data_IF_463994182041
#
_entry.id   IF_463994182041
#
_cell.length_a   1.000
_cell.length_b   1.000
_cell.length_c   1.000
_cell.angle_alpha   90.00
_cell.angle_beta   90.00
_cell.angle_gamma   90.00
#
_symmetry.space_group_name_H-M   'P 1'
#
loop_
_entity.id
_entity.type
_entity.pdbx_description
1 polymer ?
#
# COMPACT_ATOMS: atom_id res chain seq x y z
N UNK A 1 7.77 26.29 -19.96
CA UNK A 1 7.23 26.01 -18.82
C UNK A 1 7.89 25.47 -17.80
N UNK A 2 7.54 25.41 -16.46
CA UNK A 2 8.54 25.32 -14.78
C UNK A 2 7.02 25.18 -14.10
N UNK A 3 8.13 24.73 -12.94
CA UNK A 3 6.50 24.43 -11.75
C UNK A 3 7.26 25.33 -10.53
N UNK A 4 6.66 26.51 -9.65
CA UNK A 4 6.37 26.76 -8.55
C UNK A 4 6.05 26.18 -7.39
N UNK A 5 6.15 26.27 -6.16
CA UNK A 5 5.92 26.49 -4.92
C UNK A 5 4.22 27.24 -4.44
N UNK A 6 4.00 27.08 -3.44
CA UNK A 6 2.96 28.35 -3.14
C UNK A 6 3.87 29.55 -2.65
N UNK A 7 4.99 29.47 -2.19
CA UNK A 7 5.28 31.03 -2.22
C UNK A 7 6.07 31.92 -3.61
N UNK A 8 5.73 31.29 -4.74
CA UNK A 8 6.19 31.59 -6.25
C UNK A 8 7.79 31.45 -6.30
N UNK A 9 8.78 30.24 -5.60
CA UNK A 9 9.49 30.33 -5.77
C UNK A 9 9.72 28.96 -6.94
N UNK A 10 10.99 28.86 -7.88
CA UNK A 10 11.01 28.27 -9.18
C UNK A 10 11.40 26.43 -8.46
N UNK A 11 10.87 25.12 -8.13
CA UNK A 11 10.87 24.25 -7.66
C UNK A 11 11.46 23.59 -9.00
N UNK A 12 10.90 23.47 -10.24
CA UNK A 12 11.44 23.28 -11.36
C UNK A 12 11.52 24.63 -12.37
N UNK A 13 12.70 24.88 -12.90
CA UNK A 13 12.85 26.52 -13.61
C UNK A 13 12.33 25.68 -15.03
N UNK A 14 11.83 26.97 -15.78
CA UNK A 14 11.23 26.94 -17.22
C UNK A 14 12.41 26.27 -17.82
N UNK A 15 11.81 25.29 -18.57
CA UNK A 15 12.74 24.34 -19.27
C UNK A 15 12.05 23.67 -20.84
N UNK A 16 10.47 23.21 -19.98
CA UNK A 16 9.64 22.54 -20.73
C UNK A 16 8.93 23.51 -22.03
N UNK A 17 8.41 22.75 -23.06
CA UNK A 17 7.52 23.52 -24.18
C UNK A 17 6.23 23.36 -23.78
N UNK A 18 5.69 22.06 -23.06
CA UNK A 18 4.35 21.92 -22.62
C UNK A 18 4.76 21.11 -21.26
N UNK A 19 3.47 21.64 -20.48
CA UNK A 19 3.51 21.02 -18.83
C UNK A 19 2.47 21.60 -18.60
N UNK A 20 1.32 20.90 -17.73
CA UNK A 20 0.10 20.88 -17.20
C UNK A 20 0.48 20.75 -15.80
N UNK A 21 -1.11 20.88 -14.89
CA UNK A 21 -0.78 20.61 -13.06
C UNK A 21 -0.37 19.19 -13.25
N UNK A 22 0.12 18.89 -12.13
CA UNK A 22 0.42 17.41 -11.19
C UNK A 22 -0.60 16.23 -11.23
N UNK A 23 -1.04 15.74 -12.09
CA UNK A 23 -2.33 14.41 -11.28
C UNK A 23 -1.08 13.27 -10.64
N UNK A 24 -2.00 12.64 -9.84
CA UNK A 24 -1.72 11.42 -8.92
C UNK A 24 0.51 11.49 -8.81
N UNK A 25 0.69 12.94 -8.30
CA UNK A 25 2.30 13.02 -8.25
C UNK A 25 2.86 13.33 -9.62
N UNK A 26 2.28 12.73 -10.27
CA UNK A 26 3.15 12.74 -11.94
C UNK A 26 2.59 13.67 -13.01
N UNK A 27 3.24 14.05 -13.98
CA UNK A 27 2.91 14.85 -15.35
C UNK A 27 3.55 14.57 -16.32
N UNK A 28 3.08 14.73 -17.17
CA UNK A 28 3.28 14.41 -18.51
C UNK A 28 4.25 16.02 -19.52
N UNK A 29 5.37 16.05 -19.35
CA UNK A 29 6.07 17.30 -20.03
C UNK A 29 6.45 16.70 -21.58
N UNK A 30 6.58 17.98 -22.20
CA UNK A 30 7.34 17.66 -23.59
C UNK A 30 8.47 18.76 -23.80
N UNK A 31 9.77 18.78 -24.01
CA UNK A 31 11.00 19.53 -23.87
C UNK A 31 12.02 18.78 -24.91
N UNK A 32 11.85 20.12 -26.24
CA UNK A 32 12.84 19.51 -27.37
C UNK A 32 12.06 18.68 -28.49
N UNK A 33 10.85 18.78 -28.29
CA UNK A 33 9.70 17.71 -29.11
C UNK A 33 9.82 16.02 -28.37
N UNK A 34 10.11 15.75 -27.15
CA UNK A 34 10.36 14.88 -26.24
C UNK A 34 9.58 14.63 -25.31
N UNK A 35 8.98 13.83 -25.59
CA UNK A 35 7.71 13.72 -24.38
C UNK A 35 8.46 12.58 -23.14
N UNK A 36 8.07 12.98 -21.81
CA UNK A 36 9.17 12.37 -20.38
C UNK A 36 8.13 12.74 -19.41
N UNK A 37 7.79 11.84 -18.36
CA UNK A 37 7.54 11.92 -16.95
C UNK A 37 7.86 12.72 -15.96
N UNK A 38 7.15 13.32 -15.41
CA UNK A 38 7.80 14.43 -14.10
C UNK A 38 7.07 13.90 -13.20
N UNK A 39 7.56 13.12 -12.01
CA UNK A 39 6.93 13.32 -10.81
C UNK A 39 7.43 14.57 -9.78
N UNK A 40 6.37 14.95 -9.34
CA UNK A 40 6.01 16.36 -8.96
C UNK A 40 7.07 16.24 -7.22
N UNK A 41 7.96 17.20 -7.62
CA UNK A 41 9.17 17.14 -6.57
C UNK A 41 9.21 17.56 -5.30
N UNK A 42 7.33 17.88 -4.92
CA UNK A 42 6.89 18.68 -4.05
C UNK A 42 6.38 17.40 -3.35
N UNK A 43 5.92 16.28 -3.78
CA UNK A 43 5.43 15.14 -3.03
C UNK A 43 6.40 14.35 -2.35
N UNK A 44 6.71 14.58 -1.49
CA UNK A 44 7.67 13.92 -0.73
C UNK A 44 6.70 13.10 0.57
N UNK A 45 7.48 12.55 1.08
CA UNK A 45 6.83 11.56 2.25
C UNK A 45 7.04 12.12 3.67
N UNK A 46 6.31 12.66 4.81
CA UNK A 46 6.34 13.16 6.04
C UNK A 46 7.95 12.29 6.34
N UNK A 47 8.62 13.52 7.00
CA UNK A 47 9.80 13.22 7.58
C UNK A 47 9.98 11.85 8.35
N UNK A 48 9.25 11.64 9.11
CA UNK A 48 8.81 9.92 9.91
C UNK A 48 8.50 8.72 9.33
N UNK A 49 8.57 8.64 8.05
CA UNK A 49 8.41 8.36 6.61
C UNK A 49 9.08 8.29 5.97
N UNK A 50 10.21 9.11 5.80
CA UNK A 50 10.91 9.15 4.49
C UNK A 50 12.03 8.33 4.60
N UNK A 51 12.61 7.60 5.33
CA UNK A 51 13.08 6.73 5.59
C UNK A 51 13.10 5.42 5.26
N UNK A 52 11.68 4.99 5.47
CA UNK A 52 10.98 4.03 5.23
C UNK A 52 10.31 3.73 3.56
N UNK A 53 10.19 4.72 3.28
CA UNK A 53 9.92 5.16 1.55
C UNK A 53 10.71 4.75 0.61
N UNK A 54 12.13 5.05 0.90
CA UNK A 54 13.13 5.20 0.52
C UNK A 54 14.14 3.62 0.60
N UNK A 55 13.95 2.82 2.28
CA UNK A 55 14.38 1.88 1.70
C UNK A 55 13.65 0.88 1.03
N UNK A 56 12.13 0.61 1.19
CA UNK A 56 11.08 -0.03 0.43
C UNK A 56 11.46 0.30 -0.86
N UNK A 57 11.80 1.47 -1.50
CA UNK A 57 12.15 1.36 -2.78
C UNK A 57 13.37 1.20 -3.27
N UNK A 58 14.15 1.48 -2.86
CA UNK A 58 16.15 0.10 -2.81
C UNK A 58 15.50 -1.21 -2.84
N UNK A 59 14.69 -1.72 -1.94
CA UNK A 59 14.44 -3.31 -1.69
C UNK A 59 13.30 -4.01 -2.78
N UNK A 60 12.86 -2.97 -3.66
CA UNK A 60 12.26 -3.41 -5.18
C UNK A 60 10.09 -3.43 -4.12
N UNK A 61 10.05 -2.78 -3.27
CA UNK A 61 8.69 -3.32 -2.67
C UNK A 61 7.98 -2.03 -3.39
N UNK A 62 8.27 -1.13 -3.54
CA UNK A 62 7.45 0.57 -3.98
C UNK A 62 7.20 0.32 -5.30
N UNK A 63 5.78 -0.45 -5.88
CA UNK A 63 5.15 0.02 -7.10
C UNK A 63 5.33 1.47 -7.41
N UNK A 64 5.62 1.96 -8.53
CA UNK A 64 5.62 3.04 -9.35
C UNK A 64 4.22 3.81 -9.20
N UNK A 65 3.12 3.57 -9.43
CA UNK A 65 1.62 3.80 -9.05
C UNK A 65 1.49 4.32 -7.55
N UNK A 66 2.07 3.64 -6.42
CA UNK A 66 2.54 3.91 -5.00
C UNK A 66 3.75 4.88 -4.84
N UNK A 67 4.66 4.97 -5.45
CA UNK A 67 5.39 5.51 -5.14
C UNK A 67 4.93 7.58 -5.27
N UNK A 68 3.71 8.17 -4.98
CA UNK A 68 3.40 9.12 -5.00
C UNK A 68 2.42 9.64 -3.80
N UNK A 69 1.80 10.69 -3.59
CA UNK A 69 1.01 10.96 -2.84
C UNK A 69 0.83 10.65 -1.10
N UNK A 70 2.14 10.42 -0.67
CA UNK A 70 2.27 9.75 0.56
C UNK A 70 1.23 9.81 1.47
N UNK A 71 0.95 11.28 1.45
CA UNK A 71 0.01 11.98 2.65
C UNK A 71 -1.41 11.66 2.41
N UNK A 72 -1.83 11.00 1.13
CA UNK A 72 -3.12 10.76 1.27
C UNK A 72 -4.01 9.64 1.25
N UNK A 73 -5.05 9.18 1.39
CA UNK A 73 -5.89 7.98 1.67
C UNK A 73 -5.04 6.99 0.91
N UNK A 74 -4.59 5.79 1.14
CA UNK A 74 -4.25 5.11 -0.29
C UNK A 74 -5.87 3.86 -0.25
N UNK A 75 -5.79 3.61 -1.92
CA UNK A 75 -6.80 3.16 -2.42
C UNK A 75 -7.02 1.71 -2.43
N UNK A 76 -8.11 0.82 -2.34
CA UNK A 76 -7.63 -0.57 -2.46
C UNK A 76 -6.74 -1.24 -3.95
N UNK A 77 -7.18 -0.77 -4.37
CA UNK A 77 -5.96 -0.81 -6.08
C UNK A 77 -4.98 -0.45 -5.69
N UNK A 78 -4.36 0.67 -5.34
CA UNK A 78 -3.03 1.03 -5.02
C UNK A 78 -2.30 -0.29 -3.35
N UNK A 79 -3.13 -0.43 -2.60
CA UNK A 79 -2.51 -1.71 -1.38
C UNK A 79 -2.66 -2.67 -2.02
N UNK A 80 -3.83 -3.13 -3.05
CA UNK A 80 -3.39 -4.92 -3.44
C UNK A 80 -1.81 -4.40 -4.52
N UNK A 81 -2.06 -3.83 -5.20
CA UNK A 81 -0.51 -3.79 -5.48
C UNK A 81 0.70 -3.55 -4.57
N UNK A 82 0.68 -2.87 -3.54
CA UNK A 82 2.00 -3.24 -2.50
C UNK A 82 1.91 -4.91 -2.40
N UNK A 83 0.47 -5.04 -1.78
CA UNK A 83 0.51 -6.65 -1.63
C UNK A 83 0.90 -7.09 -2.58
N UNK A 84 0.49 -7.25 -3.99
CA UNK A 84 1.59 -8.59 -4.72
C UNK A 84 3.07 -8.11 -4.91
N UNK A 85 3.57 -6.99 -5.05
CA UNK A 85 4.57 -6.27 -4.86
C UNK A 85 5.37 -7.00 -3.90
N UNK A 86 5.31 -6.99 -1.97
CA UNK A 86 5.28 -7.82 -1.09
C UNK A 86 5.78 -9.10 -1.70
N UNK A 87 4.87 -9.82 -1.77
CA UNK A 87 4.60 -11.31 -1.84
C UNK A 87 5.84 -11.79 -2.83
N UNK A 88 5.36 -11.15 -4.37
CA UNK A 88 6.65 -11.53 -5.60
C UNK A 88 8.06 -11.29 -5.08
N UNK A 89 8.24 -10.37 -4.45
CA UNK A 89 9.56 -9.78 -3.94
C UNK A 89 9.99 -10.70 -2.54
N UNK A 90 9.43 -11.26 -1.87
CA UNK A 90 9.40 -12.53 -0.60
C UNK A 90 9.90 -13.90 -1.39
N UNK A 91 9.13 -13.94 -1.92
CA UNK A 91 8.80 -15.19 -2.34
C UNK A 91 10.00 -15.44 -3.76
N UNK A 92 10.33 -14.60 -4.57
CA UNK A 92 11.53 -14.62 -5.36
C UNK A 92 10.67 -15.15 -6.49
N UNK A 93 9.65 -15.26 -7.00
CA UNK A 93 8.15 -15.65 -7.99
C UNK A 93 7.42 -14.72 -7.86
N UNK A 94 6.50 -15.07 -9.22
CA UNK A 94 5.12 -14.31 -9.54
C UNK A 94 4.60 -14.64 -9.90
N UNK A 95 3.06 -14.11 -8.73
CA UNK A 95 2.17 -14.57 -9.24
C UNK A 95 1.06 -14.85 -9.86
N UNK A 96 0.76 -16.06 -10.04
CA UNK A 96 -0.14 -16.66 -11.63
C UNK A 96 -1.36 -15.97 -11.82
N UNK A 97 -1.49 -15.12 -12.70
CA UNK A 97 -2.91 -14.31 -12.68
C UNK A 97 -3.89 -15.05 -13.52
N UNK A 98 -3.32 -16.24 -14.09
CA UNK A 98 -4.50 -16.58 -15.34
C UNK A 98 -5.98 -17.31 -14.53
N UNK A 99 -6.05 -17.21 -13.08
CA UNK A 99 -7.77 -17.05 -12.83
C UNK A 99 -8.50 -16.08 -12.64
N UNK A 100 -9.89 -16.71 -13.16
CA UNK A 100 -10.78 -16.25 -13.68
C UNK A 100 -11.15 -14.93 -12.39
N UNK A 101 -11.25 -13.40 -12.92
CA UNK A 101 -11.54 -11.96 -12.05
C UNK A 101 -12.82 -12.09 -11.80
N UNK A 102 -13.32 -12.50 -10.33
CA UNK A 102 -15.08 -12.27 -10.56
C UNK A 102 -15.26 -10.59 -10.47
N UNK A 103 -14.61 -9.98 -10.10
CA UNK A 103 -15.41 -8.52 -10.31
C UNK A 103 -15.52 -7.90 -11.61
N UNK A 104 -16.36 -6.77 -11.65
CA UNK A 104 -16.82 -6.55 -12.62
C UNK A 104 -16.30 -5.22 -12.88
N UNK A 105 -16.04 -4.38 -12.09
CA UNK A 105 -15.38 -2.90 -11.60
C UNK A 105 -13.96 -2.65 -12.17
N UNK A 106 -12.81 -3.52 -12.46
CA UNK A 106 -11.47 -3.73 -12.27
C UNK A 106 -11.09 -4.77 -13.50
N UNK A 107 -10.41 -4.74 -14.46
CA UNK A 107 -9.49 -5.97 -15.00
C UNK A 107 -8.35 -5.65 -14.48
N UNK A 108 -7.67 -5.25 -13.43
CA UNK A 108 -6.25 -4.55 -13.25
C UNK A 108 -5.71 -6.27 -12.99
N UNK A 109 -4.38 -6.49 -13.65
CA UNK A 109 -3.49 -7.02 -13.24
C UNK A 109 -2.97 -7.40 -12.06
N UNK A 110 -2.98 -6.31 -11.07
CA UNK A 110 -2.57 -6.29 -9.65
C UNK A 110 -3.93 -7.15 -8.85
N UNK A 111 -5.14 -6.26 -8.94
CA UNK A 111 -6.16 -7.07 -8.22
C UNK A 111 -6.26 -8.39 -8.73
N UNK A 112 -6.30 -9.26 -9.76
CA UNK A 112 -6.00 -10.23 -10.69
C UNK A 112 -5.19 -11.22 -9.97
N UNK A 113 -3.85 -10.98 -9.50
CA UNK A 113 -3.16 -11.20 -9.16
C UNK A 113 -3.51 -11.53 -7.14
N UNK A 114 -3.60 -10.11 -6.76
CA UNK A 114 -3.88 -10.19 -5.42
C UNK A 114 -5.72 -11.52 -5.00
N UNK A 115 -6.19 -11.60 -5.88
CA UNK A 115 -7.46 -12.45 -5.61
C UNK A 115 -6.75 -13.87 -6.16
N UNK A 116 -6.10 -14.08 -7.17
CA UNK A 116 -5.33 -15.80 -7.03
C UNK A 116 -4.42 -15.98 -6.04
N UNK A 117 -3.54 -15.26 -5.61
CA UNK A 117 -3.35 -15.24 -3.96
C UNK A 117 -4.09 -15.32 -3.04
N UNK A 118 -5.36 -15.16 -3.09
CA UNK A 118 -6.71 -15.09 -1.63
C UNK A 118 -6.14 -13.80 -0.91
N UNK A 119 -5.94 -12.70 -1.37
CA UNK A 119 -5.51 -11.46 -0.57
C UNK A 119 -7.00 -10.92 -0.29
N UNK A 120 -7.50 -10.93 -1.72
CA UNK A 120 -8.64 -9.85 -1.79
C UNK A 120 -9.82 -11.13 -2.30
N UNK A 121 -10.80 -10.60 -1.83
CA UNK A 121 -12.02 -11.90 -1.95
C UNK A 121 -13.23 -10.41 -2.76
N UNK A 122 -13.40 -9.86 -2.88
CA UNK A 122 -14.30 -8.83 -2.71
C UNK A 122 -15.04 -8.10 -2.04
N UNK A 123 -16.25 -7.00 -2.52
CA UNK A 123 -16.71 -6.56 -1.40
C UNK A 123 -18.09 -6.88 -1.71
N UNK A 124 -19.18 -6.58 -0.69
CA UNK A 124 -20.20 -7.00 -0.81
C UNK A 124 -20.64 -8.38 -1.14
N UNK A 125 -21.33 -9.13 -2.32
CA UNK A 125 -21.52 -10.17 -2.77
C UNK A 125 -20.35 -10.43 -3.70
N UNK A 126 -19.25 -9.98 -3.55
CA UNK A 126 -17.75 -10.53 -3.96
C UNK A 126 -17.60 -10.63 -5.16
N UNK A 127 -18.59 -9.76 -6.17
CA UNK A 127 -18.24 -9.51 -7.48
C UNK A 127 -17.82 -8.11 -7.82
N UNK A 128 -17.59 -7.40 -6.66
CA UNK A 128 -16.62 -5.83 -6.90
C UNK A 128 -15.65 -5.84 -6.23
N UNK A 129 -14.94 -5.15 -6.82
CA UNK A 129 -13.49 -4.73 -6.19
C UNK A 129 -13.39 -3.53 -5.67
N UNK A 130 -14.33 -2.77 -5.78
CA UNK A 130 -13.83 -1.09 -5.89
C UNK A 130 -12.61 -0.48 -5.54
N UNK A 131 -11.82 -0.24 -6.71
CA UNK A 131 -10.34 0.06 -6.76
C UNK A 131 -10.19 1.20 -6.44
N UNK A 132 -11.22 2.27 -6.66
CA UNK A 132 -10.74 3.81 -6.10
C UNK A 132 -11.20 3.63 -4.72
N UNK A 133 -12.03 3.08 -3.85
CA UNK A 133 -11.90 3.43 -2.49
C UNK A 133 -11.33 3.11 -1.70
N UNK A 134 -10.93 4.22 -0.71
CA UNK A 134 -9.90 4.39 0.62
C UNK A 134 -10.04 3.14 0.81
N UNK A 135 -9.08 2.42 1.96
CA UNK A 135 -9.23 1.66 2.79
C UNK A 135 -9.19 1.74 4.41
N UNK A 136 -9.94 1.11 4.56
CA UNK A 136 -9.65 1.26 6.28
C UNK A 136 -9.12 0.71 7.14
N UNK A 137 -8.04 0.87 7.86
CA UNK A 137 -7.08 0.52 8.56
C UNK A 137 -7.37 -1.06 8.90
N UNK A 138 -8.53 -1.78 9.26
CA UNK A 138 -8.33 -3.11 9.40
C UNK A 138 -8.73 -3.68 8.12
N UNK A 139 -9.17 -3.15 7.10
CA UNK A 139 -9.59 -3.99 6.12
C UNK A 139 -7.91 -4.05 5.94
N UNK A 140 -6.87 -2.99 5.42
CA UNK A 140 -5.68 -3.15 5.08
C UNK A 140 -5.06 -3.96 5.66
N UNK A 141 -5.34 -4.18 7.40
CA UNK A 141 -4.89 -5.39 8.08
C UNK A 141 -5.05 -7.00 7.77
N UNK A 142 -6.21 -6.73 7.19
CA UNK A 142 -6.96 -8.24 6.63
C UNK A 142 -6.48 -8.53 5.54
N UNK A 143 -5.88 -7.61 4.43
CA UNK A 143 -5.30 -8.25 3.18
C UNK A 143 -3.48 -8.21 3.75
N UNK A 144 -3.23 -7.44 4.08
CA UNK A 144 -1.91 -8.14 4.79
C UNK A 144 -1.42 -9.01 5.62
N UNK A 145 -2.44 -9.60 6.53
CA UNK A 145 -2.45 -10.79 7.04
C UNK A 145 -2.69 -11.91 6.17
N UNK A 146 -3.46 -11.76 5.06
CA UNK A 146 -3.36 -12.75 3.84
C UNK A 146 -2.38 -12.98 2.92
N UNK A 147 -1.96 -11.48 2.78
CA UNK A 147 -0.16 -11.90 2.06
C UNK A 147 0.71 -12.13 2.45
N UNK A 148 0.78 -12.12 3.54
CA UNK A 148 1.90 -13.04 4.82
C UNK A 148 1.54 -14.49 5.02
N UNK A 149 0.57 -14.72 5.27
CA UNK A 149 0.27 -16.33 5.01
C UNK A 149 0.43 -17.27 3.54
N UNK A 150 -0.26 -16.23 2.59
CA UNK A 150 0.51 -17.10 1.00
C UNK A 150 1.83 -16.71 1.29
N UNK A 151 3.18 -15.84 1.82
CA UNK A 151 4.41 -16.28 1.72
C UNK A 151 4.41 -17.39 2.80
N UNK A 152 4.25 -17.06 3.70
CA UNK A 152 4.41 -18.49 4.75
C UNK A 152 3.96 -19.64 3.95
N UNK A 153 3.25 -19.86 3.32
CA UNK A 153 2.41 -21.06 2.71
C UNK A 153 3.87 -21.44 1.30
N UNK A 154 4.28 -20.45 0.61
CA UNK A 154 4.95 -20.66 -0.52
C UNK A 154 6.36 -20.84 -0.15
N UNK A 155 6.46 -20.23 0.98
CA UNK A 155 8.37 -20.08 1.60
C UNK A 155 8.53 -21.10 2.62
N UNK A 156 7.18 -21.63 3.14
CA UNK A 156 7.63 -22.18 4.54
C UNK A 156 8.21 -21.30 5.62
N UNK A 157 8.45 -20.21 5.63
CA UNK A 157 8.95 -19.23 6.91
C UNK A 157 7.58 -19.03 7.53
N UNK A 158 7.63 -18.69 8.87
CA UNK A 158 6.58 -18.52 9.95
C UNK A 158 7.44 -17.48 10.40
N UNK A 159 6.08 -16.04 10.26
CA UNK A 159 6.72 -14.95 11.09
C UNK A 159 5.34 -14.25 11.48
N UNK A 160 4.35 -14.94 11.62
CA UNK A 160 3.16 -14.59 12.83
C UNK A 160 3.64 -15.48 14.01
N UNK A 161 3.24 -14.43 14.71
CA UNK A 161 3.68 -15.06 16.35
C UNK A 161 2.00 -15.48 16.67
N UNK A 162 1.58 -16.44 17.33
CA UNK A 162 0.45 -16.79 17.88
C UNK A 162 -0.29 -15.49 18.65
N UNK A 163 -1.48 -15.22 17.97
CA UNK A 163 -2.72 -13.87 18.22
C UNK A 163 -2.83 -13.53 19.64
N UNK A 164 -2.30 -12.62 20.18
CA UNK A 164 -2.19 -12.12 21.97
C UNK A 164 -3.78 -11.67 21.68
N UNK A 165 -4.26 -11.16 22.88
CA UNK A 165 -6.01 -10.47 22.54
C UNK A 165 -5.54 -8.85 22.23
N UNK A 166 -6.73 -7.87 21.69
CA UNK A 166 -6.52 -6.44 21.59
C UNK A 166 -7.16 -6.18 22.84
N UNK A 167 -6.51 -6.37 23.77
CA UNK A 167 -7.26 -5.92 25.33
C UNK A 167 -6.17 -4.57 25.72
N UNK A 168 -5.40 -5.01 25.58
CA UNK A 168 -4.81 -3.23 25.45
C UNK A 168 -5.07 -1.74 24.83
N UNK A 169 -6.10 -2.18 23.47
CA UNK A 169 -6.22 -0.95 22.84
C UNK A 169 -8.20 -0.74 23.50
N UNK A 170 -8.14 0.58 23.64
CA UNK A 170 -9.30 1.17 24.16
C UNK A 170 -10.54 0.90 23.08
N UNK A 171 -9.88 1.09 22.08
CA UNK A 171 -11.17 1.26 20.86
C UNK A 171 -11.04 -0.39 20.27
N UNK A 172 -10.95 -1.13 20.62
CA UNK A 172 -11.03 -2.81 20.52
C UNK A 172 -12.38 -3.26 19.93
N UNK A 173 -13.32 -2.72 20.71
CA UNK A 173 -14.81 -3.15 20.68
C UNK A 173 -15.31 -2.35 19.30
N UNK A 174 -14.37 -1.53 18.37
CA UNK A 174 -14.74 -0.71 17.48
C UNK A 174 -14.17 -2.07 16.08
N UNK A 175 -13.49 -2.82 16.26
CA UNK A 175 -12.88 -3.69 15.67
C UNK A 175 -13.98 -4.71 14.54
N UNK A 176 -14.23 -4.84 13.58
CA UNK A 176 -15.07 -6.03 12.89
C UNK A 176 -14.66 -7.51 13.31
N UNK A 177 -15.80 -8.22 13.39
CA UNK A 177 -15.07 -9.77 13.80
C UNK A 177 -14.33 -10.40 13.20
N UNK A 178 -14.39 -9.75 11.51
CA UNK A 178 -13.66 -10.83 10.52
C UNK A 178 -12.55 -9.95 10.02
N UNK A 179 -12.12 -9.09 11.09
CA UNK A 179 -10.77 -8.40 11.02
C UNK A 179 -9.74 -8.86 12.51
N UNK A 180 -10.63 -9.26 13.19
CA UNK A 180 -10.24 -9.49 14.53
C UNK A 180 -8.84 -10.03 14.68
N UNK A 181 -8.64 -11.73 14.12
CA UNK A 181 -7.62 -12.14 13.93
C UNK A 181 -6.31 -11.71 12.84
N UNK A 182 -6.63 -11.01 12.10
CA UNK A 182 -6.11 -10.25 11.40
C UNK A 182 -5.02 -9.08 12.20
N UNK A 183 -5.98 -8.08 12.84
CA UNK A 183 -5.34 -7.51 13.84
C UNK A 183 -4.70 -8.30 14.90
N UNK A 184 -5.13 -8.76 15.16
CA UNK A 184 -4.37 -9.42 16.51
C UNK A 184 -3.10 -9.44 16.57
N UNK A 185 -3.09 -11.11 15.08
CA UNK A 185 -1.82 -11.35 14.64
C UNK A 185 -0.64 -10.60 13.93
N UNK A 186 -0.96 -9.49 13.32
CA UNK A 186 -0.25 -8.53 12.98
C UNK A 186 0.78 -7.71 14.05
N UNK A 187 -0.40 -7.51 15.25
CA UNK A 187 0.33 -6.56 16.66
C UNK A 187 0.93 -7.41 17.29
N UNK A 188 0.58 -8.54 17.20
CA UNK A 188 1.58 -9.53 18.12
C UNK A 188 3.01 -9.63 17.68
N UNK A 189 2.73 -9.89 16.46
CA UNK A 189 4.55 -9.58 15.58
C UNK A 189 4.81 -8.85 15.51
N UNK A 190 4.39 -7.23 16.16
CA UNK A 190 4.80 -5.95 15.85
C UNK A 190 5.00 -5.45 14.53
N UNK A 191 4.32 -5.63 13.53
CA UNK A 191 4.36 -5.46 12.25
C UNK A 191 2.97 -4.55 11.96
N UNK A 192 1.99 -4.33 12.54
CA UNK A 192 0.96 -3.42 13.10
C UNK A 192 1.23 -2.88 14.49
N UNK A 193 0.98 -1.63 14.72
CA UNK A 193 1.29 -0.64 15.85
C UNK A 193 0.10 -0.06 15.94
N UNK A 194 -0.55 0.45 17.29
CA UNK A 194 -1.76 1.72 17.91
C UNK A 194 -1.00 3.28 16.80
N UNK A 195 -2.25 3.24 16.42
CA UNK A 195 -1.81 4.91 16.26
C UNK A 195 -1.46 5.91 17.64
N UNK A 196 -1.85 4.86 17.99
CA UNK A 196 -1.04 5.70 19.85
C UNK A 196 -0.77 4.51 20.88
N UNK A 197 -0.17 4.79 21.94
CA UNK A 197 -0.28 3.49 22.74
C UNK A 197 -1.41 3.03 23.70
N UNK A 198 -2.66 3.54 23.31
CA UNK A 198 -3.67 3.05 23.76
C UNK A 198 -4.95 2.66 21.96
N UNK A 199 -4.87 3.14 21.18
CA UNK A 199 -5.20 2.89 19.96
C UNK A 199 -5.40 2.43 18.84
N UNK A 200 -6.27 2.05 18.56
CA UNK A 200 -5.66 1.25 16.77
C UNK A 200 -6.57 1.88 16.00
N UNK A 201 -7.61 2.79 16.08
CA UNK A 201 -7.96 3.21 14.67
C UNK A 201 -8.50 2.43 13.54
N UNK A 202 -9.10 1.28 13.89
CA UNK A 202 -9.38 0.11 13.67
C UNK A 202 -10.59 1.02 11.52
N UNK A 203 -11.68 1.95 12.11
CA UNK A 203 -12.66 2.88 10.93
C UNK A 203 -11.48 3.87 10.23
N UNK A 204 -10.68 4.00 11.06
CA UNK A 204 -10.10 5.33 10.21
C UNK A 204 -9.21 4.58 8.60
N UNK A 205 -9.23 5.90 7.47
CA UNK A 205 -8.10 5.62 6.74
C UNK A 205 -6.80 5.56 6.35
N UNK A 206 -6.38 4.45 5.75
CA UNK A 206 -4.94 4.42 6.30
C UNK A 206 -4.19 5.50 4.74
N UNK A 207 -3.23 6.01 4.98
CA UNK A 207 -2.28 6.82 4.22
C UNK A 207 -0.74 6.00 3.10
N UNK A 208 -1.21 6.29 2.36
CA UNK A 208 -0.13 6.10 1.40
C UNK A 208 1.35 5.96 1.82
N UNK A 209 1.85 6.42 2.78
CA UNK A 209 3.27 6.23 3.67
C UNK A 209 2.99 5.21 4.73
N UNK A 210 1.70 5.22 5.26
CA UNK A 210 1.32 4.14 6.52
C UNK A 210 1.17 2.88 5.57
N UNK A 211 0.55 2.53 4.69
CA UNK A 211 0.66 1.22 4.18
C UNK A 211 2.06 0.95 3.66
N UNK A 212 3.25 1.54 3.13
CA UNK A 212 4.63 1.40 2.43
C UNK A 212 5.48 0.58 3.84
N UNK A 213 5.13 1.61 5.09
CA UNK A 213 5.85 1.37 6.31
C UNK A 213 5.47 -0.04 6.94
N UNK A 214 4.02 -0.38 7.04
CA UNK A 214 3.50 -1.74 7.35
C UNK A 214 4.36 -2.91 6.58
N UNK A 215 4.23 -2.51 4.81
CA UNK A 215 4.82 -3.63 4.28
C UNK A 215 6.48 -3.79 4.40
N UNK A 216 6.88 -2.75 4.56
CA UNK A 216 8.11 -3.07 4.58
C UNK A 216 8.57 -3.69 6.15
N UNK A 217 7.88 -3.66 7.17
CA UNK A 217 7.92 -4.45 8.38
C UNK A 217 7.35 -5.71 7.95
N UNK A 218 6.24 -6.27 7.30
CA UNK A 218 6.08 -7.09 7.18
C UNK A 218 7.47 -8.27 6.61
N UNK A 219 7.64 -7.39 5.17
CA UNK A 219 8.70 -8.13 4.71
C UNK A 219 10.40 -8.20 5.45
N UNK A 220 10.38 -7.50 6.21
CA UNK A 220 11.38 -7.07 6.84
C UNK A 220 11.64 -8.81 8.14
N UNK A 221 10.26 -8.96 8.31
CA UNK A 221 10.27 -9.87 9.44
C UNK A 221 10.38 -11.50 8.66
N UNK A 222 10.71 -11.52 7.42
CA UNK A 222 10.88 -12.59 6.50
C UNK A 222 12.50 -12.32 6.01
N UNK A 223 12.65 -11.43 6.32
CA UNK A 223 14.40 -11.40 6.11
C UNK A 223 15.20 -11.73 7.15
N UNK A 224 14.39 -11.84 8.34
CA UNK A 224 15.59 -12.18 9.80
C UNK A 224 15.47 -13.97 9.46
#
# INVERSE_FOLDING_TARGET
YGYMDQTGAWVVPPQFDQAKSFENGYELVCQDGRIGILKNPLDLPSPWAAGAVSTARELGLLPRQVDSCYTTAITRQHFSELMVCLVETADGKKIDARSVLPFTDTADIAARKAYAAGIVTGTGDGTTFSPDASITREQMAAMLYRAIQYIQKQTGRSVLTEAGGLDSFTDAGQVSGWAADSLAALTASGILQGTSSATLSPKDTTTVEQAILLTLRAYQEFSK
#
